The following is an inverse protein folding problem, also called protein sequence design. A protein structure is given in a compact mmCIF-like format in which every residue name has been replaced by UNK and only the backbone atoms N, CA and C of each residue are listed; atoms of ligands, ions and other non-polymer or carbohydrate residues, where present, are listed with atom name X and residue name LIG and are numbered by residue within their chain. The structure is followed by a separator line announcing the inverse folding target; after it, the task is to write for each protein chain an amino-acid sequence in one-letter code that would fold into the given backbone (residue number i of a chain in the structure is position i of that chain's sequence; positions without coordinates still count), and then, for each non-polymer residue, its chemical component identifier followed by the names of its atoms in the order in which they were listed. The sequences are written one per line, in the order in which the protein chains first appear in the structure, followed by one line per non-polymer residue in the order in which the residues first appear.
data_IF_381531341930
#
_entry.id   IF_381531341930
#
_cell.length_a   1.000
_cell.length_b   1.000
_cell.length_c   1.000
_cell.angle_alpha   90.00
_cell.angle_beta   90.00
_cell.angle_gamma   90.00
#
_symmetry.space_group_name_H-M   'P 1'
#
loop_
_entity.id
_entity.type
_entity.pdbx_description
1 polymer ?
#
# COMPACT_ATOMS: atom_id res chain seq x y z
N UNK A 1 10.23 1.81 -20.28
CA UNK A 1 10.23 2.21 -18.86
C UNK A 1 8.34 2.21 -18.68
N UNK A 2 8.47 1.36 -17.25
CA UNK A 2 7.39 1.32 -16.41
C UNK A 2 6.66 2.30 -15.86
N UNK A 3 5.99 2.95 -16.67
CA UNK A 3 5.65 4.46 -16.18
C UNK A 3 4.92 4.12 -14.87
N UNK A 4 4.76 4.52 -13.58
CA UNK A 4 3.66 4.72 -12.38
C UNK A 4 2.53 4.79 -12.77
N UNK A 5 1.72 4.58 -12.10
CA UNK A 5 -0.01 5.07 -12.49
C UNK A 5 -0.08 6.78 -11.90
N UNK A 6 0.01 7.51 -13.05
CA UNK A 6 -0.26 8.92 -12.58
C UNK A 6 -1.24 8.72 -11.78
N UNK A 7 -1.06 10.02 -10.61
CA UNK A 7 -1.81 10.04 -9.60
C UNK A 7 -1.67 11.75 -9.38
N UNK A 8 -2.50 13.13 -9.24
CA UNK A 8 -2.42 14.10 -9.21
C UNK A 8 -2.70 14.02 -7.71
N UNK A 9 -3.01 13.51 -6.87
CA UNK A 9 -2.94 13.82 -5.91
C UNK A 9 -1.60 13.45 -4.71
N UNK A 10 -0.47 12.51 -5.99
CA UNK A 10 0.69 11.71 -5.37
C UNK A 10 1.94 13.13 -5.40
N UNK A 11 1.43 13.90 -6.12
CA UNK A 11 2.03 15.62 -5.65
C UNK A 11 2.70 16.08 -4.46
N UNK A 12 1.38 15.41 -3.62
CA UNK A 12 1.91 16.24 -1.87
C UNK A 12 1.89 15.06 -0.84
N UNK A 13 2.23 16.06 -0.02
CA UNK A 13 2.86 15.11 1.12
C UNK A 13 3.94 14.31 0.68
N UNK A 14 3.73 12.70 1.20
CA UNK A 14 4.60 11.97 0.78
C UNK A 14 4.46 10.83 -0.55
N UNK A 15 3.55 11.49 -1.18
CA UNK A 15 3.34 10.93 -2.33
C UNK A 15 1.64 9.94 -2.10
N UNK A 16 1.59 8.91 -3.13
CA UNK A 16 0.15 8.63 -2.45
C UNK A 16 0.47 7.16 -2.20
N UNK A 17 -0.33 7.09 -0.51
CA UNK A 17 0.19 5.88 -0.13
C UNK A 17 -0.56 4.92 -0.02
N UNK A 18 0.24 3.75 -0.13
CA UNK A 18 -0.27 2.38 -0.42
C UNK A 18 -1.10 1.51 0.49
N UNK A 19 -2.32 1.51 0.36
CA UNK A 19 -3.20 0.83 1.62
C UNK A 19 -2.82 -0.61 1.43
N UNK A 20 -2.45 -1.15 0.37
CA UNK A 20 -2.74 -2.88 -0.27
C UNK A 20 -1.21 -3.54 0.45
N UNK A 21 -1.48 -4.40 1.20
CA UNK A 21 -0.72 -5.57 1.54
C UNK A 21 -0.30 -6.75 0.62
N UNK A 22 -1.22 -7.01 -0.26
CA UNK A 22 -0.85 -7.77 -1.66
C UNK A 22 -0.54 -9.05 -1.58
N UNK A 23 -1.24 -9.48 -0.35
CA UNK A 23 -1.44 -10.87 0.01
C UNK A 23 -2.71 -11.59 -0.16
N UNK A 24 -3.12 -12.37 0.54
CA UNK A 24 -4.33 -13.11 0.40
C UNK A 24 -5.25 -12.42 0.44
N UNK A 25 -5.23 -11.42 1.50
CA UNK A 25 -6.49 -10.45 1.55
C UNK A 25 -7.07 -9.35 0.52
N UNK A 26 -5.95 -9.44 0.06
CA UNK A 26 -6.33 -8.42 -1.21
C UNK A 26 -7.84 -8.29 -1.72
N UNK A 27 -8.25 -9.59 -1.87
CA UNK A 27 -9.68 -9.90 -2.77
C UNK A 27 -10.84 -10.04 -1.59
N UNK A 28 -10.43 -9.53 -0.12
CA UNK A 28 -11.18 -9.11 0.78
C UNK A 28 -11.49 -7.75 1.22
N UNK A 29 -10.56 -6.63 -0.02
CA UNK A 29 -10.36 -5.28 0.52
C UNK A 29 -9.79 -5.04 0.89
N UNK A 30 -8.29 -5.77 1.11
CA UNK A 30 -7.52 -5.76 2.41
C UNK A 30 -7.80 -5.94 3.91
N UNK A 31 -9.21 -6.01 4.03
CA UNK A 31 -9.45 -6.56 5.36
C UNK A 31 -8.80 -7.92 5.73
N UNK A 32 -8.17 -8.04 6.88
CA UNK A 32 -7.28 -9.08 7.44
C UNK A 32 -6.66 -8.79 8.77
N UNK A 33 -6.91 -7.97 9.44
CA UNK A 33 -6.14 -7.63 11.12
C UNK A 33 -6.59 -8.86 12.04
N UNK A 34 -7.88 -9.22 11.73
CA UNK A 34 -8.18 -10.51 12.73
C UNK A 34 -8.09 -11.96 11.67
N UNK A 35 -7.84 -11.93 10.23
CA UNK A 35 -7.51 -12.88 9.31
C UNK A 35 -6.27 -14.18 9.60
N UNK A 36 -6.86 -15.06 9.66
CA UNK A 36 -5.69 -15.88 10.10
C UNK A 36 -4.94 -16.93 8.87
N UNK A 37 -4.10 -17.25 8.45
CA UNK A 37 -3.64 -18.52 7.15
C UNK A 37 -2.33 -19.03 7.98
N UNK A 38 -2.76 -20.63 7.55
CA UNK A 38 -1.60 -21.49 7.97
C UNK A 38 -0.40 -21.17 6.64
N UNK A 39 -0.87 -21.13 5.27
CA UNK A 39 0.00 -21.08 4.56
C UNK A 39 0.09 -19.67 3.45
N UNK A 40 -0.98 -18.67 3.65
CA UNK A 40 -0.65 -16.91 3.44
C UNK A 40 -0.08 -16.30 4.32
N UNK A 41 1.01 -15.35 3.80
CA UNK A 41 1.51 -14.71 4.98
C UNK A 41 0.55 -13.26 4.76
N UNK A 42 -0.08 -13.36 6.06
CA UNK A 42 -1.06 -12.07 6.11
C UNK A 42 -0.59 -10.94 7.13
N UNK A 43 0.15 -9.94 6.37
CA UNK A 43 0.86 -9.22 6.71
C UNK A 43 0.08 -7.85 7.20
N UNK A 44 -1.13 -8.11 7.13
CA UNK A 44 -2.35 -7.20 7.86
C UNK A 44 -1.96 -7.21 9.04
N UNK A 45 -1.35 -7.60 9.85
CA UNK A 45 -1.34 -8.25 11.48
C UNK A 45 -0.06 -8.54 11.52
N UNK A 46 0.68 -8.55 12.09
CA UNK A 46 1.92 -9.05 12.83
C UNK A 46 1.88 -10.20 13.51
N UNK A 47 1.00 -10.33 14.51
CA UNK A 47 1.19 -11.65 15.11
C UNK A 47 0.28 -12.63 14.44
N UNK A 48 -0.51 -12.50 12.68
CA UNK A 48 -0.91 -13.54 12.45
C UNK A 48 0.36 -14.47 11.58
N UNK A 49 1.80 -14.61 11.82
CA UNK A 49 2.21 -15.44 11.29
C UNK A 49 2.73 -16.57 12.48
N UNK A 50 2.31 -16.02 13.59
CA UNK A 50 2.28 -17.38 14.46
C UNK A 50 1.30 -18.89 14.01
N UNK A 51 0.26 -18.53 13.06
CA UNK A 51 -0.67 -19.26 12.82
C UNK A 51 -0.05 -19.95 11.42
N UNK A 52 1.06 -19.66 10.85
CA UNK A 52 2.04 -20.76 9.59
C UNK A 52 1.89 -22.26 10.67
N UNK A 53 2.01 -23.06 9.21
CA UNK A 53 2.25 -24.40 9.55
C UNK A 53 3.55 -24.77 10.02
N UNK A 54 3.96 -25.83 10.87
CA UNK A 54 5.04 -25.92 11.60
C UNK A 54 6.33 -26.17 10.23
N UNK A 55 6.95 -26.25 10.50
CA UNK A 55 8.14 -26.33 9.81
C UNK A 55 8.29 -26.18 8.11
N UNK A 56 6.95 -25.23 8.07
CA UNK A 56 6.57 -24.83 6.56
C UNK A 56 7.32 -23.58 6.13
N UNK A 57 7.61 -23.71 4.74
CA UNK A 57 8.14 -22.35 4.37
C UNK A 57 7.59 -21.53 3.33
N UNK A 58 6.98 -20.53 3.75
CA UNK A 58 6.22 -19.84 2.39
C UNK A 58 6.90 -18.55 1.77
N UNK A 59 6.93 -18.38 0.58
CA UNK A 59 7.15 -16.95 -0.09
C UNK A 59 6.20 -16.52 -1.46
N UNK A 60 6.05 -15.77 -1.29
CA UNK A 60 4.21 -15.10 -1.94
C UNK A 60 5.47 -13.96 -2.44
N UNK A 61 5.05 -13.62 -3.95
CA UNK A 61 5.50 -12.90 -4.65
C UNK A 61 4.18 -11.86 -5.47
N UNK A 62 3.83 -10.72 -5.50
CA UNK A 62 3.03 -10.03 -6.25
C UNK A 62 2.92 -9.35 -7.43
N UNK A 63 2.35 -8.76 -8.43
CA UNK A 63 2.65 -7.86 -9.45
C UNK A 63 1.05 -7.58 -9.15
N UNK A 64 0.49 -6.00 -9.77
CA UNK A 64 -0.60 -5.49 -10.25
C UNK A 64 -0.64 -4.24 -11.49
N UNK A 65 -0.92 -4.93 -12.03
CA UNK A 65 -1.64 -4.22 -13.60
C UNK A 65 -2.77 -3.13 -13.02
N UNK A 66 -2.62 -1.92 -13.25
CA UNK A 66 -3.71 -1.08 -13.10
C UNK A 66 -4.21 0.09 -14.06
N UNK A 67 -5.43 0.21 -14.63
CA UNK A 67 -5.99 1.02 -15.14
C UNK A 67 -7.20 2.31 -14.51
N UNK A 68 -6.21 3.34 -14.88
CA UNK A 68 -7.06 4.92 -14.21
C UNK A 68 -7.57 5.58 -15.50
N UNK A 69 -9.19 6.19 -15.15
CA UNK A 69 -9.72 6.94 -16.22
C UNK A 69 -9.65 8.01 -15.17
N UNK A 70 -9.77 9.52 -15.78
CA UNK A 70 -9.53 10.78 -14.72
C UNK A 70 -10.72 11.60 -15.61
N UNK A 71 -11.47 12.34 -14.30
CA UNK A 71 -12.33 13.16 -14.99
C UNK A 71 -12.31 14.35 -14.06
N UNK A 72 -12.82 15.65 -14.46
CA UNK A 72 -12.56 16.96 -13.71
C UNK A 72 -11.90 17.92 -14.35
N UNK A 73 -11.60 19.11 -14.04
CA UNK A 73 -10.76 20.53 -14.63
C UNK A 73 -10.27 21.28 -13.34
N UNK A 74 -9.18 21.55 -13.45
CA UNK A 74 -8.33 22.56 -14.47
C UNK A 74 -7.41 21.65 -15.14
N UNK A 75 -7.13 20.58 -15.44
CA UNK A 75 -5.97 20.27 -15.46
C UNK A 75 -5.73 19.12 -16.77
N UNK A 76 -4.78 20.27 -17.50
CA UNK A 76 -4.96 19.68 -19.20
C UNK A 76 -3.54 18.93 -18.84
N UNK A 77 -4.61 17.12 -18.40
CA UNK A 77 -3.44 16.20 -18.52
C UNK A 77 -3.62 16.08 -20.05
N UNK A 78 -2.22 15.21 -19.90
CA UNK A 78 -1.49 15.11 -21.25
C UNK A 78 -2.60 13.57 -22.16
N UNK A 79 -3.30 13.06 -21.11
CA UNK A 79 -3.71 11.63 -21.07
C UNK A 79 -4.80 11.55 -19.97
N UNK A 80 -6.44 11.58 -20.31
CA UNK A 80 -7.46 11.22 -19.99
C UNK A 80 -7.12 9.57 -18.72
N UNK A 81 -6.02 8.75 -19.33
CA UNK A 81 -6.33 7.50 -18.78
C UNK A 81 -4.61 7.21 -19.14
N UNK A 82 -4.67 6.52 -17.93
CA UNK A 82 -3.42 5.74 -17.34
C UNK A 82 -3.24 4.31 -17.20
N UNK A 83 -2.21 3.60 -17.72
CA UNK A 83 -2.14 2.23 -18.10
C UNK A 83 -0.51 2.12 -17.18
N UNK A 84 -0.65 1.15 -16.29
CA UNK A 84 0.73 0.11 -15.22
C UNK A 84 0.45 -0.95 -15.27
N UNK A 85 1.79 -1.36 -15.31
CA UNK A 85 2.12 -2.92 -14.21
C UNK A 85 3.52 -2.79 -13.56
N UNK A 86 3.19 -2.60 -12.23
CA UNK A 86 4.21 -2.66 -11.02
C UNK A 86 4.13 -3.90 -9.95
N UNK A 87 5.61 -4.07 -10.09
CA UNK A 87 5.55 -5.10 -8.52
C UNK A 87 5.49 -4.69 -7.47
N UNK A 88 4.86 -5.87 -6.50
CA UNK A 88 3.88 -5.29 -5.58
C UNK A 88 4.90 -5.90 -4.10
N UNK A 89 5.03 -7.22 -4.57
CA UNK A 89 5.63 -8.20 -2.63
C UNK A 89 6.17 -8.67 -3.33
N UNK A 90 7.84 -8.88 -2.59
CA UNK A 90 8.56 -10.15 -2.07
C UNK A 90 8.17 -10.48 -0.91
N UNK A 91 7.85 -11.66 -0.17
CA UNK A 91 8.25 -11.80 0.59
C UNK A 91 8.31 -13.03 1.07
N UNK A 92 9.21 -13.52 2.09
CA UNK A 92 9.41 -15.08 3.01
C UNK A 92 8.57 -14.96 4.18
N UNK A 93 8.53 -16.28 4.43
CA UNK A 93 8.14 -16.57 6.08
C UNK A 93 8.09 -17.80 6.59
N UNK A 94 8.23 -18.11 7.41
CA UNK A 94 8.64 -19.80 8.37
C UNK A 94 8.01 -19.78 9.81
N UNK A 95 7.40 -21.12 10.21
CA UNK A 95 7.56 -21.08 11.50
C UNK A 95 8.63 -21.64 12.16
N UNK A 96 9.19 -21.34 12.83
CA UNK A 96 10.51 -21.74 13.12
C UNK A 96 10.25 -22.66 14.81
N UNK A 97 9.34 -22.62 15.66
CA UNK A 97 8.71 -23.43 16.75
C UNK A 97 7.32 -23.60 16.31
N UNK A 98 6.92 -24.75 17.14
CA UNK A 98 5.68 -24.85 17.56
C UNK A 98 4.09 -23.52 17.86
N UNK A 99 5.28 -22.02 18.62
CA UNK A 99 5.27 -20.70 18.54
C UNK A 99 5.19 -19.82 18.18
N UNK A 100 6.07 -20.06 17.36
CA UNK A 100 7.26 -18.52 16.90
C UNK A 100 6.92 -18.79 15.49
N UNK A 101 6.72 -17.94 14.76
CA UNK A 101 6.52 -17.37 13.42
C UNK A 101 7.60 -16.35 13.27
N UNK A 102 7.77 -16.21 11.68
CA UNK A 102 8.61 -14.69 11.16
C UNK A 102 8.54 -14.76 10.08
N UNK A 103 8.73 -13.69 9.34
CA UNK A 103 8.34 -13.00 7.80
C UNK A 103 9.46 -12.15 7.72
N UNK A 104 10.00 -11.72 6.62
CA UNK A 104 10.76 -11.05 5.79
C UNK A 104 10.40 -10.31 4.71
N UNK A 105 10.01 -9.20 4.27
CA UNK A 105 9.35 -8.72 3.33
C UNK A 105 9.90 -7.80 2.50
N UNK A 106 9.54 -7.04 1.15
CA UNK A 106 9.83 -6.22 0.52
C UNK A 106 8.53 -5.54 -0.34
N UNK A 107 8.23 -4.55 0.36
CA UNK A 107 6.67 -3.98 -0.29
C UNK A 107 6.68 -2.42 -0.37
N UNK A 108 5.95 -1.81 -1.57
CA UNK A 108 5.41 -0.48 -1.44
C UNK A 108 5.04 0.32 -0.35
N UNK A 109 5.15 1.45 0.04
CA UNK A 109 5.29 2.37 0.99
C UNK A 109 4.26 2.97 0.66
N UNK A 110 4.71 4.26 -1.02
CA UNK A 110 3.96 5.30 -1.37
C UNK A 110 4.94 5.34 -2.48
N UNK A 111 4.12 5.84 -3.31
CA UNK A 111 4.53 5.83 -4.95
C UNK A 111 3.98 7.72 -5.13
N UNK A 112 4.94 8.26 -5.93
CA UNK A 112 4.92 9.47 -6.66
C UNK A 112 5.18 9.33 -8.32
N UNK A 113 3.67 9.36 -9.17
CA UNK A 113 3.64 10.10 -10.55
C UNK A 113 3.03 10.76 -11.02
N UNK A 114 3.33 12.16 -11.46
CA UNK A 114 2.04 12.89 -11.70
C UNK A 114 3.15 13.55 -12.81
N UNK A 115 2.42 14.23 -14.03
CA UNK A 115 2.80 14.68 -15.17
C UNK A 115 1.39 15.70 -15.56
N UNK A 116 1.60 17.12 -15.79
CA UNK A 116 0.41 17.92 -15.88
C UNK A 116 0.96 19.85 -16.53
N UNK A 117 0.31 20.26 -17.15
CA UNK A 117 0.71 21.39 -17.33
C UNK A 117 0.32 22.49 -17.02
N UNK A 118 -0.07 23.74 -16.64
CA UNK A 118 -0.92 24.87 -16.15
C UNK A 118 -0.31 26.38 -16.78
N UNK A 119 -1.19 26.59 -17.82
CA UNK A 119 -0.83 27.65 -18.81
C UNK A 119 -0.82 29.14 -17.09
N UNK A 120 0.10 29.73 -17.26
CA UNK A 120 0.48 30.92 -16.83
C UNK A 120 0.65 31.89 -17.45
N UNK A 121 -0.29 33.34 -16.71
CA UNK A 121 0.19 34.42 -17.58
C UNK A 121 1.30 35.21 -16.92
N UNK A 122 2.47 35.40 -17.94
CA UNK A 122 3.71 35.97 -17.64
C UNK A 122 3.18 37.79 -17.36
N UNK A 123 3.33 37.90 -15.81
CA UNK A 123 3.38 39.60 -15.29
C UNK A 123 4.34 40.43 -16.35
N UNK A 124 3.77 41.36 -17.00
CA UNK A 124 4.64 42.23 -17.83
C UNK A 124 4.89 41.78 -19.44
N UNK A 125 4.47 40.80 -19.64
CA UNK A 125 4.44 40.70 -21.44
C UNK A 125 3.54 40.83 -22.24
N UNK A 126 2.43 41.56 -21.35
CA UNK A 126 1.32 41.62 -22.35
C UNK A 126 0.23 40.51 -22.65
N UNK A 127 0.54 39.12 -23.88
CA UNK A 127 -0.21 38.79 -23.64
C UNK A 127 0.63 37.71 -24.02
N UNK A 128 1.71 37.08 -23.56
CA UNK A 128 2.57 35.90 -23.63
C UNK A 128 1.74 35.11 -22.58
N UNK A 129 1.61 33.72 -22.76
CA UNK A 129 1.07 32.74 -21.74
C UNK A 129 2.74 31.67 -22.28
N UNK A 130 3.31 31.72 -20.49
CA UNK A 130 3.99 30.35 -20.67
C UNK A 130 3.32 29.61 -19.96
N UNK A 131 3.80 27.97 -20.17
CA UNK A 131 3.53 26.57 -19.90
C UNK A 131 4.21 26.73 -18.37
N UNK A 132 3.67 26.53 -17.35
CA UNK A 132 4.58 25.32 -16.62
C UNK A 132 3.98 24.31 -16.10
N UNK A 133 5.28 23.26 -16.77
CA UNK A 133 4.90 21.97 -16.17
C UNK A 133 5.70 21.19 -15.64
N UNK A 134 4.91 20.86 -14.61
CA UNK A 134 4.95 19.79 -13.15
C UNK A 134 5.02 18.40 -13.27
N UNK A 135 6.14 17.81 -13.05
CA UNK A 135 5.93 15.83 -12.94
C UNK A 135 6.85 15.92 -11.75
N UNK A 136 6.69 14.43 -11.07
CA UNK A 136 7.35 13.94 -10.45
C UNK A 136 6.85 12.36 -10.15
N UNK A 137 7.92 11.67 -10.24
CA UNK A 137 8.07 10.24 -10.14
C UNK A 137 9.11 9.72 -8.88
N UNK A 138 8.68 8.29 -8.19
CA UNK A 138 9.80 7.73 -7.40
C UNK A 138 9.06 6.78 -6.87
N UNK A 139 9.14 6.33 -5.47
CA UNK A 139 8.69 5.38 -4.82
C UNK A 139 9.53 5.36 -3.05
N UNK A 140 8.59 5.37 -2.37
CA UNK A 140 9.28 4.77 -0.96
C UNK A 140 9.00 3.39 -0.75
N UNK A 141 9.77 2.77 -0.33
CA UNK A 141 9.61 1.08 -0.16
C UNK A 141 9.70 0.91 1.01
N UNK A 142 9.16 -0.26 1.51
CA UNK A 142 9.18 -0.72 2.88
C UNK A 142 10.13 -2.35 3.45
N UNK A 143 11.01 -2.09 3.24
CA UNK A 143 12.03 -3.52 3.89
C UNK A 143 11.39 -4.11 5.45
N UNK A 144 10.59 -5.15 5.44
CA UNK A 144 9.89 -5.72 6.87
C UNK A 144 10.94 -6.88 7.50
N UNK A 145 10.82 -6.89 8.74
CA UNK A 145 11.12 -8.12 9.55
C UNK A 145 10.19 -8.13 10.51
N UNK A 146 9.55 -8.93 10.83
CA UNK A 146 8.21 -9.59 11.64
C UNK A 146 8.15 -10.46 12.37
N UNK A 147 7.93 -10.55 13.36
CA UNK A 147 7.84 -12.09 14.21
C UNK A 147 6.79 -12.01 15.11
N UNK A 148 5.94 -12.95 15.19
CA UNK A 148 4.90 -13.00 16.05
C UNK A 148 5.04 -14.68 17.03
N UNK A 149 4.37 -14.65 18.46
CA UNK A 149 4.45 -15.72 18.94
C UNK A 149 3.19 -15.87 19.65
N UNK A 150 2.88 -17.54 19.87
CA UNK A 150 1.44 -17.53 20.60
C UNK A 150 1.59 -17.96 21.50
N UNK A 151 0.84 -17.55 22.46
CA UNK A 151 0.43 -18.09 23.79
C UNK A 151 -0.62 -18.65 24.26
N UNK A 152 -0.78 -19.62 24.77
CA UNK A 152 -1.85 -20.52 25.51
C UNK A 152 -2.91 -20.81 24.16
N UNK A 153 -2.85 -21.27 23.44
CA UNK A 153 -3.42 -21.87 22.02
C UNK A 153 -4.65 -20.60 21.45
N UNK A 154 -4.90 -19.47 22.15
CA UNK A 154 -5.43 -18.53 22.26
C UNK A 154 -5.11 -17.33 22.28
N UNK A 155 -4.00 -16.49 22.11
CA UNK A 155 -3.32 -15.55 21.86
C UNK A 155 -2.15 -15.71 21.17
N UNK A 156 -2.10 -14.67 20.02
CA UNK A 156 -1.41 -14.21 19.48
C UNK A 156 -0.54 -12.90 19.43
N UNK A 157 0.70 -12.46 19.73
CA UNK A 157 1.23 -11.35 19.80
C UNK A 157 2.07 -11.12 18.85
N UNK A 158 2.64 -10.16 18.22
CA UNK A 158 3.33 -9.60 17.06
C UNK A 158 4.17 -8.02 17.01
N UNK A 159 5.76 -8.83 16.36
CA UNK A 159 6.26 -7.02 16.33
C UNK A 159 7.07 -6.73 14.42
N UNK A 160 6.27 -6.01 14.15
CA UNK A 160 6.95 -5.89 12.78
C UNK A 160 7.88 -4.24 12.82
N UNK A 161 9.32 -4.29 12.53
CA UNK A 161 10.24 -3.98 12.37
C UNK A 161 10.35 -3.48 10.58
N UNK A 162 10.12 -2.42 10.31
CA UNK A 162 10.01 -1.86 8.77
C UNK A 162 11.29 -0.85 9.16
N UNK A 163 12.28 -1.10 7.67
CA UNK A 163 13.07 0.15 7.42
C UNK A 163 11.97 1.04 6.00
N UNK A 164 12.01 2.15 6.09
CA UNK A 164 11.17 3.03 5.21
C UNK A 164 12.28 3.39 4.25
N UNK A 165 12.41 3.62 3.41
CA UNK A 165 13.72 4.05 2.28
C UNK A 165 12.78 4.62 0.90
N UNK A 166 13.43 5.45 0.14
CA UNK A 166 12.73 5.57 -1.24
C UNK A 166 13.53 7.27 -1.76
N UNK A 167 13.42 7.31 -2.76
CA UNK A 167 13.40 8.74 -3.63
C UNK A 167 12.11 9.52 -4.11
N UNK A 168 11.86 10.56 -4.10
CA UNK A 168 10.60 10.93 -4.84
C UNK A 168 11.54 12.39 -5.28
N UNK A 169 11.24 12.42 -7.24
CA UNK A 169 12.08 13.12 -8.07
C UNK A 169 10.77 14.49 -8.39
N UNK A 170 11.10 15.23 -8.08
CA UNK A 170 10.51 16.68 -8.62
C UNK A 170 10.79 17.20 -9.70
N UNK A 171 10.29 17.82 -10.34
CA UNK A 171 10.65 18.61 -11.71
C UNK A 171 9.78 19.60 -11.75
N UNK A 172 9.71 21.12 -11.63
CA UNK A 172 9.23 22.51 -12.19
C UNK A 172 9.70 23.03 -13.53
N UNK A 173 9.11 23.11 -14.90
CA UNK A 173 9.63 23.42 -15.87
C UNK A 173 8.94 25.09 -16.05
N UNK A 174 9.67 26.39 -16.21
CA UNK A 174 8.60 27.42 -16.69
C UNK A 174 9.38 27.51 -18.23
N UNK A 175 8.11 26.86 -19.25
CA UNK A 175 8.65 27.76 -20.27
C UNK A 175 8.28 28.54 -20.88
N UNK A 176 8.39 29.36 -22.12
CA UNK A 176 8.16 30.06 -22.89
C UNK A 176 7.18 30.10 -23.84
N UNK A 177 6.11 30.88 -24.38
CA UNK A 177 5.42 30.83 -25.55
C UNK A 177 6.27 29.98 -26.79
N UNK A 178 7.37 29.56 -26.37
CA UNK A 178 8.08 29.39 -27.83
C UNK A 178 8.39 27.78 -27.60
N UNK A 179 8.41 27.26 -26.28
CA UNK A 179 8.56 26.08 -25.73
C UNK A 179 9.91 25.73 -25.05
N UNK A 180 10.79 27.17 -25.20
CA UNK A 180 12.06 26.78 -24.31
C UNK A 180 11.88 26.83 -22.46
N UNK A 181 12.52 25.74 -22.64
CA UNK A 181 12.59 26.44 -20.70
C UNK A 181 13.07 27.30 -20.31
N UNK A 182 12.87 28.49 -19.57
CA UNK A 182 13.14 29.55 -19.06
C UNK A 182 13.91 29.46 -17.80
N UNK A 183 13.19 28.79 -16.92
CA UNK A 183 13.91 28.28 -15.44
C UNK A 183 13.31 26.31 -15.30
N UNK A 184 14.24 26.03 -14.92
CA UNK A 184 13.99 24.42 -14.24
C UNK A 184 14.45 24.63 -12.94
N UNK A 185 13.52 24.25 -12.00
CA UNK A 185 13.76 23.77 -10.88
C UNK A 185 13.98 22.06 -10.76
N UNK A 186 14.48 21.33 -9.88
CA UNK A 186 14.39 19.61 -9.59
C UNK A 186 14.24 19.88 -7.85
N UNK A 187 13.51 18.70 -7.34
CA UNK A 187 13.57 19.04 -6.02
C UNK A 187 13.54 16.89 -6.16
N UNK A 188 14.98 16.84 -5.15
CA UNK A 188 15.36 15.61 -5.10
C UNK A 188 14.91 15.23 -3.66
N UNK A 189 14.01 13.85 -3.05
CA UNK A 189 13.62 13.85 -1.94
C UNK A 189 13.67 12.55 -0.89
N UNK A 190 14.83 12.06 -0.69
CA UNK A 190 15.64 11.09 -0.09
C UNK A 190 14.85 11.09 0.89
N UNK A 191 14.14 9.51 1.68
CA UNK A 191 13.47 9.24 2.78
C UNK A 191 13.87 7.95 3.71
N UNK A 192 14.32 8.15 4.64
CA UNK A 192 14.43 6.89 5.07
C UNK A 192 14.10 7.01 6.78
N UNK A 193 14.03 5.86 7.39
CA UNK A 193 13.63 5.77 8.71
C UNK A 193 13.15 3.95 8.70
N UNK A 194 13.34 3.86 10.38
CA UNK A 194 12.60 2.63 11.40
C UNK A 194 11.32 3.19 11.47
N UNK A 195 10.08 2.08 11.37
CA UNK A 195 8.46 2.15 11.83
C UNK A 195 8.22 1.16 12.26
N UNK A 196 7.94 1.50 13.41
CA UNK A 196 7.38 -0.13 14.40
C UNK A 196 6.14 -0.70 14.07
N UNK A 197 5.38 -1.67 14.24
CA UNK A 197 3.99 -2.02 13.79
C UNK A 197 4.05 -3.58 15.29
N UNK A 198 3.19 -3.18 16.22
CA UNK A 198 2.78 -4.25 17.20
C UNK A 198 1.07 -4.68 16.74
N UNK A 199 0.94 -6.31 16.98
CA UNK A 199 -0.08 -6.75 16.78
C UNK A 199 -0.71 -7.77 17.99
N UNK A 200 -1.78 -7.85 18.22
CA UNK A 200 -2.45 -8.63 18.86
C UNK A 200 -3.66 -9.48 17.97
N UNK A 201 -3.80 -10.76 18.35
CA UNK A 201 -4.84 -11.68 18.21
C UNK A 201 -5.35 -12.15 19.10
N UNK A 202 -6.48 -12.51 19.33
CA UNK A 202 -7.56 -13.32 20.38
C UNK A 202 -8.17 -14.16 19.29
N UNK A 203 -8.06 -15.42 19.65
CA UNK A 203 -8.76 -16.65 18.80
C UNK A 203 -9.50 -17.57 19.42
N UNK A 204 -10.83 -18.33 18.97
CA UNK A 204 -10.91 -19.16 19.46
C UNK A 204 -12.17 -20.21 19.12
N UNK A 205 -12.88 -21.14 19.42
CA UNK A 205 -13.87 -21.85 19.02
C UNK A 205 -14.92 -21.66 19.59
N UNK A 206 -16.46 -21.07 18.95
CA UNK A 206 -17.86 -21.22 19.54
C UNK A 206 -18.10 -22.95 18.89
N UNK A 207 -18.74 -23.15 19.65
CA UNK A 207 -18.92 -25.29 19.59
C UNK A 207 -18.38 -25.53 18.66
N UNK A 208 -18.72 -26.68 17.63
CA UNK A 208 -17.95 -26.99 16.71
C UNK A 208 -17.92 -26.88 15.61
N UNK A 209 -18.55 -25.65 15.25
CA UNK A 209 -18.85 -25.30 13.87
C UNK A 209 -18.00 -23.62 13.44
N UNK A 210 -17.91 -22.66 14.60
CA UNK A 210 -17.77 -21.46 14.36
C UNK A 210 -16.20 -21.36 15.23
N UNK A 211 -16.00 -20.43 14.17
CA UNK A 211 -14.23 -20.05 14.65
C UNK A 211 -14.64 -18.76 14.59
N UNK A 212 -13.64 -17.76 15.60
CA UNK A 212 -13.81 -16.30 16.17
C UNK A 212 -12.40 -15.88 15.83
N UNK A 213 -12.01 -14.74 15.44
CA UNK A 213 -10.72 -13.94 15.74
C UNK A 213 -10.91 -12.41 16.27
N UNK A 214 -10.07 -12.18 16.67
CA UNK A 214 -9.98 -10.81 17.15
C UNK A 214 -8.98 -9.88 17.15
N UNK A 215 -8.41 -9.07 16.21
CA UNK A 215 -7.32 -8.31 16.10
C UNK A 215 -7.06 -6.91 16.31
N UNK A 216 -6.06 -6.58 16.76
CA UNK A 216 -5.69 -4.91 16.78
C UNK A 216 -4.42 -5.21 16.48
N UNK A 217 -4.33 -3.84 16.01
CA UNK A 217 -2.60 -3.29 15.44
C UNK A 217 -2.49 -2.01 15.79
N UNK A 218 -1.26 -1.49 16.58
CA UNK A 218 -1.03 -0.30 16.42
C UNK A 218 0.47 0.11 16.08
N UNK A 219 0.77 1.24 15.05
CA UNK A 219 2.17 1.70 14.95
C UNK A 219 2.57 2.64 15.73
N UNK A 220 3.42 2.55 16.10
CA UNK A 220 3.86 4.30 16.79
C UNK A 220 4.34 5.31 15.44
N UNK A 221 4.06 6.36 15.93
CA UNK A 221 4.42 7.61 15.25
C UNK A 221 6.13 7.83 15.20
N UNK A 222 6.63 7.97 14.18
CA UNK A 222 8.10 7.67 13.58
C UNK A 222 8.16 9.13 12.71
N UNK A 223 9.54 9.60 12.67
CA UNK A 223 9.84 10.80 12.20
C UNK A 223 10.94 10.35 11.14
N UNK A 224 10.23 9.93 9.71
CA UNK A 224 11.23 10.15 8.82
C UNK A 224 12.05 11.56 8.31
N UNK A 225 13.83 10.43 8.36
CA UNK A 225 14.57 11.82 7.72
C UNK A 225 14.46 11.88 6.37
N UNK A 226 14.06 13.12 6.11
CA UNK A 226 13.91 13.41 4.28
C UNK A 226 14.92 14.31 4.02
N UNK A 227 16.04 14.03 3.14
CA UNK A 227 16.97 14.95 2.79
C UNK A 227 16.40 15.88 1.43
N UNK A 228 16.50 16.86 1.30
CA UNK A 228 15.97 17.55 0.03
C UNK A 228 16.70 18.25 -0.61
N UNK A 229 17.46 18.00 -1.56
CA UNK A 229 18.20 18.30 -2.66
C UNK A 229 17.35 19.55 -3.81
N UNK A 230 17.65 20.51 -3.64
CA UNK A 230 16.98 21.29 -4.47
C UNK A 230 18.13 22.05 -5.62
N UNK A 231 17.88 22.03 -7.04
CA UNK A 231 18.76 22.62 -8.05
C UNK A 231 17.47 23.18 -8.85
N UNK A 232 18.71 24.82 -9.27
CA UNK A 232 17.80 25.92 -10.43
C UNK A 232 18.53 25.87 -11.15
N UNK A 233 17.78 25.67 -12.69
CA UNK A 233 19.24 25.99 -13.77
C UNK A 233 18.14 26.82 -14.71
N UNK A 234 18.47 27.92 -14.87
CA UNK A 234 18.57 28.79 -16.18
C UNK A 234 18.38 28.45 -17.27
N UNK A 235 17.62 29.41 -18.05
CA UNK A 235 17.79 29.32 -20.09
C UNK A 235 18.89 29.06 -20.40
N UNK A 236 20.21 29.98 -19.82
CA UNK A 236 21.31 29.40 -20.78
C UNK A 236 22.24 28.54 -20.05
N UNK A 237 21.38 27.28 -19.06
CA UNK A 237 22.07 26.10 -18.65
C UNK A 237 23.10 26.20 -17.41
N UNK A 238 22.94 28.02 -16.97
CA UNK A 238 23.28 28.80 -15.88
C UNK A 238 22.91 27.80 -14.74
N UNK A 239 23.69 27.25 -13.89
CA UNK A 239 23.31 26.93 -12.30
C UNK A 239 23.03 28.53 -11.47
N UNK A 240 21.35 28.65 -11.46
CA UNK A 240 20.98 29.82 -10.29
C UNK A 240 21.16 29.14 -8.90
N UNK A 241 21.02 27.88 -8.47
CA UNK A 241 21.23 27.44 -7.68
C UNK A 241 21.42 25.73 -7.47
N UNK A 242 22.90 25.69 -7.23
CA UNK A 242 23.28 23.88 -6.95
C UNK A 242 22.56 22.86 -5.98
N UNK A 243 22.46 22.21 -6.24
CA UNK A 243 21.58 21.06 -5.34
C UNK A 243 22.73 21.62 -3.74
N UNK A 244 21.64 21.10 -2.68
CA UNK A 244 22.44 21.30 -1.30
C UNK A 244 20.96 20.71 -0.70
N UNK A 245 21.99 19.53 0.29
CA UNK A 245 21.07 18.93 1.11
C UNK A 245 20.58 19.55 2.14
N UNK A 246 19.47 19.83 2.40
CA UNK A 246 18.38 20.58 3.66
C UNK A 246 17.51 18.73 4.20
N UNK A 247 18.32 18.88 5.49
CA UNK A 247 17.93 17.95 6.17
C UNK A 247 16.06 18.24 6.38
N UNK A 248 15.44 17.39 6.93
CA UNK A 248 14.47 17.78 7.74
C UNK A 248 13.35 16.60 7.93
N UNK A 249 12.82 16.52 9.19
CA UNK A 249 12.00 15.39 9.01
C UNK A 249 10.39 15.16 9.14
N UNK A 250 9.77 14.41 8.64
CA UNK A 250 8.86 13.94 7.82
C UNK A 250 7.60 12.96 9.03
N UNK A 251 6.66 13.17 9.69
CA UNK A 251 6.76 12.79 10.84
C UNK A 251 5.48 11.36 9.90
N UNK A 252 5.52 10.15 10.26
CA UNK A 252 4.69 9.26 9.91
C UNK A 252 3.48 9.03 11.23
N UNK A 253 2.45 9.14 10.85
CA UNK A 253 1.13 8.81 11.75
C UNK A 253 1.38 7.46 13.30
N UNK A 254 0.82 7.70 14.35
CA UNK A 254 0.36 6.82 14.67
C UNK A 254 -0.73 6.30 13.90
N UNK A 255 -1.02 5.24 13.75
CA UNK A 255 -1.67 4.19 13.52
C UNK A 255 -2.69 2.87 14.36
N UNK A 256 -3.84 2.98 14.18
CA UNK A 256 -4.57 1.81 15.20
C UNK A 256 -5.33 1.34 14.18
N UNK A 257 -5.44 0.02 14.28
CA UNK A 257 -6.43 -0.83 13.29
C UNK A 257 -6.89 -2.14 14.47
N UNK A 258 -8.51 -2.12 14.36
CA UNK A 258 -9.22 -3.52 15.15
C UNK A 258 -9.52 -3.96 13.76
N UNK A 259 -10.27 -5.02 13.73
CA UNK A 259 -10.77 -6.25 12.74
C UNK A 259 -11.37 -7.65 13.88
N UNK A 260 -12.14 -7.76 12.83
CA UNK A 260 -12.76 -9.14 13.83
C UNK A 260 -13.22 -9.94 12.35
N UNK A 261 -12.69 -11.56 12.66
CA UNK A 261 -13.03 -12.30 11.48
C UNK A 261 -13.75 -13.60 12.43
N UNK A 262 -14.66 -13.96 11.18
CA UNK A 262 -15.75 -15.31 11.56
C UNK A 262 -15.79 -16.07 10.87
N UNK A 263 -15.27 -17.38 11.09
CA UNK A 263 -15.65 -18.68 10.31
C UNK A 263 -16.52 -19.57 10.37
N UNK A 264 -17.34 -19.88 9.53
CA UNK A 264 -18.58 -21.13 9.44
C UNK A 264 -17.76 -22.15 8.74
N UNK A 265 -18.00 -23.55 9.76
CA UNK A 265 -17.59 -25.17 8.85
C UNK A 265 -16.23 -24.51 8.20
N UNK A 266 -15.16 -24.20 8.54
CA UNK A 266 -14.40 -23.64 7.84
C UNK A 266 -14.42 -23.47 6.25
N UNK A 267 -15.64 -22.89 5.76
CA UNK A 267 -16.02 -23.05 4.78
C UNK A 267 -16.12 -21.06 4.58
N UNK A 268 -17.14 -20.69 5.09
CA UNK A 268 -17.53 -19.58 5.14
C UNK A 268 -16.63 -18.58 6.12
N UNK A 269 -16.22 -17.31 5.46
CA UNK A 269 -14.91 -16.51 6.38
C UNK A 269 -15.86 -15.18 5.68
N UNK A 270 -15.96 -14.29 7.41
CA UNK A 270 -16.54 -12.77 7.29
C UNK A 270 -15.22 -12.36 7.92
N UNK A 271 -15.05 -10.88 7.23
CA UNK A 271 -13.85 -10.08 8.06
C UNK A 271 -14.53 -8.91 8.43
N UNK A 272 -13.84 -8.19 8.74
CA UNK A 272 -14.22 -6.52 9.12
C UNK A 272 -12.99 -5.84 9.97
N UNK A 273 -12.79 -5.14 8.99
CA UNK A 273 -11.72 -4.21 9.58
C UNK A 273 -12.05 -2.51 10.06
N UNK A 274 -11.74 -1.80 10.68
CA UNK A 274 -11.12 -0.44 10.65
C UNK A 274 -9.95 0.13 11.42
N UNK A 275 -9.33 0.74 10.38
CA UNK A 275 -8.35 1.71 10.69
C UNK A 275 -7.91 2.89 11.01
N UNK A 276 -7.43 3.93 11.58
CA UNK A 276 -7.29 5.09 12.00
C UNK A 276 -5.45 5.57 12.22
N UNK A 277 -5.63 7.00 11.92
CA UNK A 277 -4.46 7.31 11.27
C UNK A 277 -4.21 8.74 11.56
N UNK A 278 -3.61 8.86 12.39
CA UNK A 278 -3.39 10.55 13.26
C UNK A 278 -2.26 11.38 12.40
N UNK A 279 -2.43 11.52 11.25
CA UNK A 279 -1.46 12.60 10.39
C UNK A 279 -1.36 13.96 10.67
N UNK A 280 -1.69 14.24 12.06
CA UNK A 280 -1.97 16.04 12.37
C UNK A 280 -0.01 16.52 13.04
N UNK A 281 0.86 15.52 12.93
CA UNK A 281 2.17 15.48 13.28
C UNK A 281 2.39 16.18 11.91
N UNK A 282 2.18 15.23 10.98
CA UNK A 282 2.62 15.59 9.45
C UNK A 282 2.20 17.37 9.07
N UNK A 283 4.18 18.02 9.25
CA UNK A 283 3.67 19.43 8.34
C UNK A 283 4.20 19.94 6.87
N UNK A 284 3.57 19.30 6.01
CA UNK A 284 3.67 19.72 4.71
C UNK A 284 3.21 21.13 4.47
N UNK A 285 4.83 21.92 4.21
CA UNK A 285 4.17 23.08 3.41
C UNK A 285 3.78 23.05 2.25
N UNK A 286 2.85 23.91 1.46
CA UNK A 286 2.34 24.01 0.25
C UNK A 286 3.95 24.39 -0.46
N UNK A 287 3.89 23.24 -1.90
CA UNK A 287 4.55 23.26 -2.32
C UNK A 287 4.31 24.09 -3.92
N UNK A 288 3.34 23.93 -4.25
CA UNK A 288 2.44 24.67 -5.46
C UNK A 288 1.65 25.94 -5.26
N UNK A 289 1.92 26.90 -6.26
CA UNK A 289 0.91 28.04 -5.87
C UNK A 289 -0.44 27.69 -6.35
N UNK A 290 -1.44 28.30 -5.65
CA UNK A 290 -3.09 28.23 -5.76
C UNK A 290 -3.46 27.02 -5.57
N UNK A 291 -2.66 26.38 -4.91
CA UNK A 291 -3.59 24.76 -4.16
C UNK A 291 -3.70 25.15 -2.91
N UNK A 292 -4.31 24.99 -1.73
CA UNK A 292 -4.85 25.09 -0.88
C UNK A 292 -5.26 23.60 -0.28
N UNK A 293 -4.07 23.08 0.46
CA UNK A 293 -4.08 22.03 0.61
C UNK A 293 -3.84 21.65 2.36
N UNK A 294 -4.14 20.88 2.73
CA UNK A 294 -4.14 20.41 4.46
C UNK A 294 -3.88 19.40 4.95
N UNK A 295 -3.42 18.62 5.83
CA UNK A 295 -3.34 17.09 6.27
C UNK A 295 -4.36 17.00 7.73
N UNK A 296 -5.26 15.80 6.82
CA UNK A 296 -6.33 15.62 8.10
C UNK A 296 -5.87 13.71 8.65
N UNK A 297 -6.75 13.66 9.77
CA UNK A 297 -6.29 12.32 10.03
C UNK A 297 -7.05 11.41 8.91
N UNK A 298 -6.94 10.31 8.68
CA UNK A 298 -7.11 9.33 7.55
C UNK A 298 -7.45 7.79 8.56
N UNK A 299 -9.13 7.34 7.46
CA UNK A 299 -9.48 6.38 8.32
C UNK A 299 -10.16 5.44 7.48
N UNK A 300 -10.09 4.42 7.57
CA UNK A 300 -10.48 3.12 6.61
C UNK A 300 -11.38 2.46 7.47
N UNK A 301 -13.06 1.91 6.71
CA UNK A 301 -13.47 0.88 6.95
C UNK A 301 -13.51 -0.46 5.57
N UNK A 302 -13.72 -1.42 5.86
CA UNK A 302 -13.53 -2.84 4.83
C UNK A 302 -14.50 -3.86 5.97
N UNK A 303 -14.99 -3.81 4.48
CA UNK A 303 -15.74 -5.57 4.80
C UNK A 303 -15.16 -6.90 3.37
N UNK A 304 -14.81 -7.98 4.13
CA UNK A 304 -14.47 -8.81 3.25
C UNK A 304 -15.23 -10.04 3.16
N UNK A 305 -15.84 -11.27 1.99
CA UNK A 305 -16.10 -12.60 2.23
C UNK A 305 -15.74 -13.50 1.49
N UNK A 306 -15.35 -14.08 2.26
CA UNK A 306 -14.65 -15.61 1.62
C UNK A 306 -15.47 -17.09 1.57
N UNK A 307 -15.72 -17.78 -0.04
CA UNK A 307 -15.91 -19.20 0.51
C UNK A 307 -14.80 -20.04 0.29
N UNK A 308 -14.17 -20.66 1.02
CA UNK A 308 -13.51 -21.73 0.74
C UNK A 308 -14.01 -23.29 0.16
N UNK A 309 -13.20 -23.58 -0.92
CA UNK A 309 -13.76 -24.90 -1.32
C UNK A 309 -12.56 -25.96 -0.99
N UNK A 310 -12.84 -26.75 -0.12
CA UNK A 310 -11.92 -27.68 0.71
C UNK A 310 -12.06 -29.36 0.64
N UNK A 311 -10.75 -30.07 0.27
CA UNK A 311 -11.26 -31.06 0.00
C UNK A 311 -10.94 -32.33 1.23
N UNK A 312 -10.74 -33.45 1.63
CA UNK A 312 -10.61 -34.64 2.58
C UNK A 312 -9.47 -35.19 1.36
N UNK A 313 -8.15 -35.08 2.27
CA UNK A 313 -7.30 -35.68 1.40
C UNK A 313 -6.24 -36.51 3.14
N UNK A 314 -6.19 -37.79 2.91
CA UNK A 314 -6.21 -38.48 3.64
C UNK A 314 -7.07 -38.57 4.73
N UNK A 315 -6.31 -38.06 6.21
CA UNK A 315 -6.37 -37.44 7.45
C UNK A 315 -6.65 -35.82 7.34
N UNK A 316 -6.39 -34.98 6.18
CA UNK A 316 -6.07 -33.85 6.46
C UNK A 316 -7.42 -32.96 5.29
N UNK A 317 -7.82 -32.20 5.77
CA UNK A 317 -8.44 -31.23 4.69
C UNK A 317 -7.89 -30.37 3.85
N UNK A 318 -7.46 -30.39 3.28
CA UNK A 318 -6.63 -29.34 2.06
C UNK A 318 -7.60 -28.41 1.07
N UNK A 319 -7.30 -27.14 1.51
CA UNK A 319 -7.86 -26.02 0.71
C UNK A 319 -7.33 -26.36 -0.77
N UNK A 320 -8.71 -26.42 -1.92
CA UNK A 320 -8.33 -26.33 -3.88
C UNK A 320 -8.44 -25.17 -4.33
N UNK A 321 -9.60 -24.31 -3.39
CA UNK A 321 -9.53 -22.96 -4.39
C UNK A 321 -10.36 -22.08 -3.49
N UNK A 322 -10.61 -20.75 -3.44
CA UNK A 322 -11.66 -19.63 -2.79
C UNK A 322 -11.97 -19.14 -3.32
N UNK A 323 -13.26 -18.59 -2.95
CA UNK A 323 -13.62 -17.21 -3.68
C UNK A 323 -13.67 -15.97 -2.76
N UNK A 324 -13.16 -14.86 -2.68
CA UNK A 324 -13.41 -13.60 -2.13
C UNK A 324 -13.68 -12.48 -2.52
N UNK A 325 -14.99 -11.83 -1.72
CA UNK A 325 -15.13 -10.40 -2.32
C UNK A 325 -14.97 -9.27 -0.95
N UNK A 326 -15.40 -8.35 -1.39
CA UNK A 326 -15.04 -7.19 -0.45
C UNK A 326 -15.30 -5.75 -1.12
N UNK A 327 -15.67 -4.80 0.34
CA UNK A 327 -16.23 -3.43 0.09
C UNK A 327 -14.88 -2.63 0.81
N UNK A 328 -14.85 -1.44 0.38
CA UNK A 328 -14.31 -0.67 1.40
C UNK A 328 -14.38 0.46 0.99
N UNK A 329 -14.41 1.68 1.75
CA UNK A 329 -14.59 3.41 2.43
C UNK A 329 -13.67 3.68 3.14
N UNK A 330 -12.99 4.93 2.51
CA UNK A 330 -11.85 5.31 3.88
C UNK A 330 -11.40 7.12 3.12
N UNK A 331 -11.01 7.92 3.67
CA UNK A 331 -10.53 9.24 3.53
C UNK A 331 -9.20 8.59 3.65
N UNK A 332 -8.43 9.69 2.75
CA UNK A 332 -6.71 9.89 2.29
C UNK A 332 -6.91 11.08 3.65
N UNK A 333 -5.35 11.32 3.87
CA UNK A 333 -4.75 12.09 5.07
C UNK A 333 -4.65 13.70 4.35
N UNK A 334 -5.07 13.63 2.95
CA UNK A 334 -4.89 14.98 2.01
C UNK A 334 -6.32 15.75 2.20
N UNK A 335 -6.69 16.80 2.45
CA UNK A 335 -7.50 17.56 2.28
C UNK A 335 -7.60 18.86 1.14
N UNK A 336 -7.73 19.03 0.07
CA UNK A 336 -7.51 19.85 -0.69
C UNK A 336 -8.65 20.99 -1.27
N UNK A 337 -8.73 22.18 -1.06
CA UNK A 337 -9.68 23.25 -1.58
C UNK A 337 -10.69 22.83 -0.83
N UNK A 338 -10.66 22.32 0.93
CA UNK A 338 -11.68 22.37 1.94
C UNK A 338 -12.16 21.02 1.70
N UNK A 339 -12.18 19.91 0.39
CA UNK A 339 -12.32 18.89 0.64
C UNK A 339 -11.34 17.97 0.92
N UNK A 340 -11.71 16.34 1.77
CA UNK A 340 -10.81 15.29 2.12
C UNK A 340 -10.95 14.14 0.74
N UNK A 341 -10.12 13.99 0.42
CA UNK A 341 -10.10 13.00 -0.73
C UNK A 341 -10.47 11.45 -0.26
N UNK A 342 -11.51 11.37 -0.42
CA UNK A 342 -12.18 9.75 -0.66
C UNK A 342 -11.94 8.95 -1.46
N UNK A 343 -11.83 7.51 -0.91
CA UNK A 343 -11.49 6.15 -2.33
C UNK A 343 -12.36 5.02 -1.64
N UNK A 344 -13.22 5.02 -2.53
CA UNK A 344 -14.08 3.69 -2.10
C UNK A 344 -13.70 2.82 -3.08
N UNK A 345 -14.10 1.32 -3.35
CA UNK A 345 -14.57 0.38 -4.16
C UNK A 345 -14.88 -0.94 -3.95
N UNK A 346 -15.10 -1.54 -4.38
CA UNK A 346 -15.39 -3.34 -4.19
C UNK A 346 -14.13 -4.28 -5.18
N UNK A 347 -14.21 -5.26 -4.59
CA UNK A 347 -13.24 -6.29 -4.88
C UNK A 347 -13.54 -7.76 -5.27
N UNK A 348 -13.08 -8.15 -5.61
CA UNK A 348 -13.58 -9.74 -6.49
C UNK A 348 -11.58 -10.47 -6.62
N UNK A 349 -11.68 -11.49 -5.69
CA UNK A 349 -10.82 -12.19 -5.98
C UNK A 349 -11.09 -13.79 -5.88
N UNK A 350 -10.04 -14.69 -6.88
CA UNK A 350 -10.28 -16.05 -6.86
C UNK A 350 -8.75 -16.94 -6.36
N UNK A 351 -8.91 -18.20 -5.80
CA UNK A 351 -7.63 -18.33 -5.32
C UNK A 351 -7.65 -20.39 -5.68
N UNK A 352 -6.37 -20.60 -6.31
CA UNK A 352 -6.14 -22.18 -6.27
C UNK A 352 -5.00 -22.92 -6.16
N UNK A 353 -5.66 -23.80 -5.08
CA UNK A 353 -3.78 -24.00 -4.34
C UNK A 353 -4.13 -25.54 -4.95
N UNK A 354 -2.40 -25.44 -6.10
CA UNK A 354 -2.11 -26.90 -6.87
C UNK A 354 -1.86 -28.14 -5.66
N UNK A 355 -2.62 -29.53 -6.20
CA UNK A 355 -2.33 -30.29 -5.47
C UNK A 355 -1.06 -31.03 -5.65
N UNK A 356 -0.19 -31.05 -6.98
CA UNK A 356 0.89 -31.72 -7.50
C UNK A 356 2.39 -30.64 -6.88
N UNK A 357 1.73 -29.87 -6.93
CA UNK A 357 2.85 -28.38 -6.85
C UNK A 357 2.82 -27.56 -5.72
N UNK A 358 3.86 -26.95 -4.69
CA UNK A 358 4.01 -26.35 -3.83
C UNK A 358 3.24 -25.10 -4.05
N UNK A 359 2.90 -24.60 -5.28
CA UNK A 359 2.22 -23.52 -5.76
C UNK A 359 0.71 -23.36 -5.19
N UNK A 360 0.25 -21.85 -4.99
CA UNK A 360 -0.97 -21.57 -5.23
C UNK A 360 -0.90 -19.95 -6.11
N UNK A 361 -2.24 -20.20 -6.62
CA UNK A 361 -2.40 -18.82 -7.31
C UNK A 361 -3.37 -17.69 -7.26
N UNK A 362 -3.38 -16.52 -6.63
CA UNK A 362 -4.68 -15.82 -6.63
C UNK A 362 -4.58 -14.14 -7.58
N UNK A 363 -5.70 -14.55 -7.82
CA UNK A 363 -6.28 -13.34 -8.82
C UNK A 363 -7.46 -12.15 -8.46
N UNK A 364 -6.96 -11.05 -8.02
CA UNK A 364 -7.88 -10.69 -7.85
C UNK A 364 -8.47 -9.19 -8.57
N UNK A 365 -9.43 -8.70 -8.85
CA UNK A 365 -9.98 -7.63 -9.48
C UNK A 365 -10.50 -6.58 -8.43
N UNK A 366 -10.38 -5.10 -8.90
CA UNK A 366 -10.34 -4.40 -7.75
C UNK A 366 -11.49 -2.94 -8.81
N UNK A 367 -12.19 -2.48 -8.56
CA UNK A 367 -12.88 -1.41 -9.23
C UNK A 367 -13.10 -0.34 -7.71
N UNK A 368 -12.34 0.96 -8.24
CA UNK A 368 -12.45 2.17 -7.03
C UNK A 368 -12.78 3.33 -7.85
N UNK A 369 -12.97 4.53 -6.79
CA UNK A 369 -12.97 6.07 -7.23
C UNK A 369 -12.67 6.18 -6.63
N UNK A 370 -11.75 7.33 -6.31
CA UNK A 370 -10.70 8.12 -5.67
C UNK A 370 -10.76 9.49 -6.10
N UNK A 371 -11.14 10.06 -5.30
CA UNK A 371 -11.25 11.69 -5.17
C UNK A 371 -12.55 12.26 -5.48
N UNK A 372 -13.05 13.63 -6.08
CA UNK A 372 -14.09 14.17 -6.67
C UNK A 372 -13.78 15.31 -7.58
N UNK A 373 -15.44 15.19 -8.43
CA UNK A 373 -15.03 16.81 -9.17
C UNK A 373 -15.01 17.85 -8.93
N UNK A 374 -15.52 18.04 -7.21
CA UNK A 374 -16.18 18.93 -6.93
C UNK A 374 -14.99 20.09 -6.50
N UNK A 375 -14.57 21.44 -6.41
CA UNK A 375 -13.88 22.35 -6.24
C UNK A 375 -12.30 22.36 -7.01
N UNK A 376 -13.12 22.16 -8.49
CA UNK A 376 -11.55 21.64 -9.40
C UNK A 376 -10.86 20.52 -9.07
N UNK A 377 -11.16 19.60 -8.68
CA UNK A 377 -10.27 18.54 -7.94
C UNK A 377 -10.86 17.10 -9.12
N UNK A 378 -9.86 16.28 -9.50
CA UNK A 378 -9.79 14.90 -10.53
C UNK A 378 -10.58 13.95 -9.45
N UNK A 379 -11.58 13.54 -10.06
CA UNK A 379 -11.82 12.05 -9.93
C UNK A 379 -10.91 11.22 -10.50
N UNK A 380 -10.73 10.02 -10.21
CA UNK A 380 -9.84 9.16 -10.74
C UNK A 380 -10.83 7.84 -9.96
N UNK A 381 -11.72 7.27 -11.50
CA UNK A 381 -11.87 5.83 -11.79
C UNK A 381 -10.65 4.81 -11.60
N UNK A 382 -10.66 3.99 -11.28
CA UNK A 382 -9.52 2.76 -11.25
C UNK A 382 -9.92 1.17 -11.48
N UNK A 383 -9.19 0.51 -12.12
CA UNK A 383 -9.69 -1.11 -12.36
C UNK A 383 -7.89 -1.78 -11.89
N UNK A 384 -8.11 -1.87 -10.77
CA UNK A 384 -6.86 -2.85 -10.49
C UNK A 384 -7.02 -4.15 -10.60
N UNK A 385 -5.58 -5.31 -11.49
CA UNK A 385 -6.01 -6.89 -11.23
C UNK A 385 -4.46 -6.94 -10.70
N UNK A 386 -4.67 -8.19 -9.46
CA UNK A 386 -3.09 -7.71 -8.64
C UNK A 386 -3.50 -9.80 -9.16
N UNK A 387 -2.19 -9.88 -9.41
CA UNK A 387 -1.65 -11.61 -9.15
C UNK A 387 -0.90 -11.78 -8.22
N UNK A 388 -1.04 -12.87 -7.56
CA UNK A 388 -0.33 -13.66 -6.46
C UNK A 388 0.14 -14.99 -5.98
N UNK A 389 1.27 -15.21 -6.22
CA UNK A 389 1.96 -16.85 -6.28
C UNK A 389 2.35 -16.79 -5.03
N UNK A 390 1.97 -17.73 -4.53
CA UNK A 390 2.57 -18.52 -3.13
C UNK A 390 3.40 -19.82 -3.47
N UNK A 391 4.46 -20.00 -3.05
CA UNK A 391 5.08 -20.96 -2.65
C UNK A 391 5.59 -21.16 -1.81
N UNK A 392 5.16 -22.80 -1.06
CA UNK A 392 5.27 -23.09 0.32
C UNK A 392 5.28 -24.62 0.36
N UNK A 393 6.65 -25.10 1.16
CA UNK A 393 7.43 -26.21 1.48
C UNK A 393 7.69 -26.73 2.56
N UNK A 394 7.70 -27.78 3.04
CA UNK A 394 8.73 -28.40 4.19
C UNK A 394 9.86 -28.07 4.23
N UNK A 395 10.49 -27.18 4.96
CA UNK A 395 11.88 -27.26 5.18
C UNK A 395 12.79 -27.63 6.05
N UNK A 396 12.73 -28.36 6.62
CA UNK A 396 12.44 -29.23 7.32
C UNK A 396 12.08 -30.57 7.83
N UNK A 397 12.74 -31.52 7.04
CA UNK A 397 12.55 -32.92 7.37
C UNK A 397 13.57 -33.63 8.46
N UNK A 398 13.09 -33.95 9.74
CA UNK A 398 14.36 -35.31 10.65
C UNK A 398 14.12 -36.62 9.58
N UNK A 399 15.61 -36.13 8.99
CA UNK A 399 16.10 -36.95 8.18
C UNK A 399 16.02 -38.60 9.25
N UNK A 400 15.03 -39.63 8.95
CA UNK A 400 15.70 -40.74 9.94
C UNK A 400 16.84 -41.17 9.90
N UNK A 401 17.63 -41.59 10.79
CA UNK A 401 18.85 -42.33 10.98
C UNK A 401 18.72 -43.11 10.75
N UNK A 402 19.34 -43.66 9.54
CA UNK A 402 19.29 -44.96 9.16
C UNK A 402 20.29 -45.62 10.15
N UNK A 403 20.07 -46.34 11.47
CA UNK A 403 20.92 -47.38 11.96
C UNK A 403 21.31 -48.45 11.37
#
# INVERSE_FOLDING_TARGET
MAQGNFSPYSQMGIGDIEDGFYNRTTGLSNTGIAYRSNRFLISNNPASFSELTNQYFTMETGVRGSFVDYKGTPVDIASTQSADITFRRLAMGIKATKHWGTSIGLVPFSTQNYEFNVPYNLQGSGTEIANHYYSGHGSVNKAYWANAYEFFHHISVGAEAAYIFGQLNQKDIIQGGNGASLVSTTNDVNMQNLYMTYGLQVYGNLGKKWQWALGGTFSNKADLLATYNKGVIGSDSSNLQSPQGTERYLSLPNSYGVGLSLTHNQKFTWVADYRYQDWSALRSKNVYPGTDYSIASSERGSLGFEISRKKNFYNSKVELSYFQSGVYYGNSYLQINGEQIKDMGVTAGFGVNSLKTPLAYNITFQYGIKGTTKNNLIRQNYVNVTFLINYGSIWYTKGKKFE
#
